data_IF_623825230272
#
_entry.id   IF_623825230272
#
_cell.length_a   1.000
_cell.length_b   1.000
_cell.length_c   1.000
_cell.angle_alpha   90.00
_cell.angle_beta   90.00
_cell.angle_gamma   90.00
#
_symmetry.space_group_name_H-M   'P 1'
#
loop_
_entity.id
_entity.type
_entity.pdbx_description
1 polymer ?
#
# COMPACT_ATOMS: atom_id res chain seq x y z
N UNK A 1 -19.12 -17.76 -0.94
CA UNK A 1 -17.65 -17.53 0.08
C UNK A 1 -16.96 -18.75 -0.86
N UNK A 2 -16.48 -18.03 -2.06
CA UNK A 2 -16.22 -19.44 -2.69
C UNK A 2 -15.55 -18.78 -4.17
N UNK A 3 -15.30 -18.03 -4.49
CA UNK A 3 -14.33 -17.32 -5.76
C UNK A 3 -13.05 -17.41 -5.12
N UNK A 4 -12.82 -16.38 -3.97
CA UNK A 4 -11.61 -15.78 -3.02
C UNK A 4 -10.75 -17.12 -3.11
N UNK A 5 -11.15 -18.40 -2.59
CA UNK A 5 -10.52 -19.54 -2.33
C UNK A 5 -9.83 -20.00 -3.40
N UNK A 6 -10.58 -20.13 -4.87
CA UNK A 6 -9.94 -20.90 -5.66
C UNK A 6 -8.88 -19.76 -6.31
N UNK A 7 -8.85 -18.81 -6.02
CA UNK A 7 -7.57 -17.73 -6.73
C UNK A 7 -6.52 -18.29 -5.31
N UNK A 8 -6.39 -18.18 -4.26
CA UNK A 8 -5.40 -18.31 -3.23
C UNK A 8 -4.66 -20.22 -3.52
N UNK A 9 -5.36 -20.87 -4.19
CA UNK A 9 -4.26 -21.90 -4.30
C UNK A 9 -3.60 -21.99 -5.36
N UNK A 10 -3.40 -20.93 -6.55
CA UNK A 10 -2.57 -20.86 -7.62
C UNK A 10 -0.66 -20.66 -7.11
N UNK A 11 -0.13 -21.45 -7.00
CA UNK A 11 1.31 -21.70 -7.36
C UNK A 11 1.72 -20.35 -7.33
N UNK A 12 1.45 -19.18 -8.59
CA UNK A 12 1.77 -18.16 -8.82
C UNK A 12 1.84 -17.03 -8.05
N UNK A 13 0.71 -16.81 -7.16
CA UNK A 13 1.30 -15.59 -6.22
C UNK A 13 1.56 -15.92 -5.08
N UNK A 14 2.12 -17.15 -4.81
CA UNK A 14 3.73 -17.33 -4.06
C UNK A 14 5.10 -17.08 -4.51
N UNK A 15 4.87 -16.90 -5.72
CA UNK A 15 6.17 -16.14 -6.25
C UNK A 15 5.55 -14.33 -6.61
N UNK A 16 4.02 -13.95 -6.67
CA UNK A 16 4.35 -13.18 -6.94
C UNK A 16 5.17 -12.01 -5.73
N UNK A 17 5.49 -10.84 -6.54
CA UNK A 17 6.35 -9.46 -6.44
C UNK A 17 5.81 -8.85 -6.14
N UNK A 18 4.62 -8.48 -6.61
CA UNK A 18 4.10 -7.23 -7.24
C UNK A 18 1.93 -7.66 -7.04
N UNK A 19 1.53 -6.52 -6.54
CA UNK A 19 -0.09 -6.78 -6.57
C UNK A 19 -0.62 -5.55 -6.54
N UNK A 20 -1.20 -5.64 -7.99
CA UNK A 20 -1.85 -4.44 -8.78
C UNK A 20 -3.73 -4.12 -7.80
N UNK A 21 -3.84 -3.32 -7.25
CA UNK A 21 -5.05 -3.13 -7.08
C UNK A 21 -5.60 -1.87 -7.25
N UNK A 22 -6.50 -2.26 -8.39
CA UNK A 22 -7.42 -1.68 -9.34
C UNK A 22 -9.04 -1.76 -8.57
N UNK A 23 -9.28 -1.11 -7.46
CA UNK A 23 -10.89 -0.91 -7.81
C UNK A 23 -11.41 -0.36 -9.46
N UNK A 24 -12.00 -1.40 -10.19
CA UNK A 24 -13.13 -2.16 -11.08
C UNK A 24 -14.24 -2.53 -9.57
N UNK A 25 -15.64 -2.11 -9.89
CA UNK A 25 -16.47 -1.86 -8.65
C UNK A 25 -16.78 -3.54 -8.27
N UNK A 26 -16.03 -4.19 -8.17
CA UNK A 26 -16.46 -6.09 -8.26
C UNK A 26 -15.96 -6.58 -7.09
N UNK A 27 -14.46 -5.97 -6.54
CA UNK A 27 -13.78 -6.48 -5.25
C UNK A 27 -13.21 -5.60 -4.59
N UNK A 28 -14.44 -5.03 -3.94
CA UNK A 28 -13.74 -4.36 -2.29
C UNK A 28 -12.68 -4.32 -1.51
N UNK A 29 -11.25 -4.78 -2.12
CA UNK A 29 -10.07 -4.96 -0.99
C UNK A 29 -10.48 -3.26 -0.42
N UNK A 30 -11.02 -3.72 0.52
CA UNK A 30 -11.56 -1.81 1.03
C UNK A 30 -11.26 -1.63 2.98
N UNK A 31 -11.12 -3.42 3.80
CA UNK A 31 -11.19 -3.71 5.07
C UNK A 31 -9.91 -4.13 4.90
N UNK A 32 -9.45 -3.78 6.10
CA UNK A 32 -8.05 -4.53 6.65
C UNK A 32 -8.21 -6.09 6.92
N UNK A 33 -9.30 -6.62 6.73
CA UNK A 33 -9.56 -8.10 7.02
C UNK A 33 -9.37 -8.67 5.55
N UNK A 34 -9.66 -8.12 4.37
CA UNK A 34 -9.04 -8.45 3.22
C UNK A 34 -7.80 -8.53 2.73
N UNK A 35 -7.12 -7.38 3.56
CA UNK A 35 -5.60 -7.66 3.14
C UNK A 35 -4.75 -8.68 3.94
N UNK A 36 -4.64 -9.03 5.83
CA UNK A 36 -4.94 -9.99 6.33
C UNK A 36 -4.83 -11.38 5.55
N UNK A 37 -6.01 -11.48 4.37
CA UNK A 37 -6.49 -12.83 4.36
C UNK A 37 -5.47 -12.98 2.87
N UNK A 38 -4.61 -12.17 2.38
CA UNK A 38 -3.51 -12.33 1.47
C UNK A 38 -2.59 -12.45 1.78
N UNK A 39 -1.89 -12.48 3.26
CA UNK A 39 -0.53 -13.00 3.86
C UNK A 39 -0.38 -14.20 3.61
N UNK A 40 -0.80 -15.33 3.95
CA UNK A 40 -0.38 -16.11 3.12
C UNK A 40 -0.25 -16.88 2.04
N UNK A 41 -1.04 -15.75 0.75
CA UNK A 41 -0.91 -16.36 -0.52
C UNK A 41 -0.16 -15.16 -1.33
N UNK A 42 0.23 -14.47 -0.84
CA UNK A 42 1.76 -13.49 -1.60
C UNK A 42 2.72 -13.12 -0.46
N UNK A 43 3.59 -14.18 -0.23
CA UNK A 43 4.49 -13.79 1.02
C UNK A 43 5.96 -13.15 0.51
N UNK A 44 6.05 -13.60 -1.03
CA UNK A 44 7.18 -12.80 -0.99
C UNK A 44 6.36 -11.06 -1.87
N UNK A 45 6.05 -10.50 -1.57
CA UNK A 45 5.09 -9.03 -2.23
C UNK A 45 6.23 -7.85 -1.68
N UNK A 46 7.22 -7.65 -2.64
CA UNK A 46 7.63 -6.18 -2.56
C UNK A 46 7.02 -4.81 -2.96
N UNK A 47 5.85 -4.91 -3.99
CA UNK A 47 5.18 -3.69 -3.92
C UNK A 47 3.61 -4.22 -4.08
N UNK A 48 3.22 -2.63 -3.81
CA UNK A 48 1.94 -2.86 -4.11
C UNK A 48 1.51 -1.66 -5.02
N UNK A 49 0.52 -1.66 -5.60
CA UNK A 49 0.20 -0.68 -6.68
C UNK A 49 -1.34 -0.10 -6.26
N UNK A 50 -1.73 1.07 -5.99
CA UNK A 50 -2.40 1.31 -5.56
C UNK A 50 -3.33 2.63 -6.34
N UNK A 51 -4.54 1.94 -6.91
CA UNK A 51 -5.29 3.38 -7.64
C UNK A 51 -6.41 3.16 -6.90
N UNK A 52 -6.93 4.82 -6.77
CA UNK A 52 -8.47 5.24 -5.58
C UNK A 52 -8.24 4.52 -4.25
N UNK A 53 -9.10 4.48 -3.54
CA UNK A 53 -9.83 4.31 -1.93
C UNK A 53 -8.68 2.94 -1.50
N UNK A 54 -8.49 2.34 -2.18
CA UNK A 54 -7.43 0.70 -1.32
C UNK A 54 -6.36 1.94 -0.08
N UNK A 55 -5.97 3.05 -0.28
CA UNK A 55 -5.20 3.20 0.99
C UNK A 55 -5.77 3.16 2.44
N UNK A 56 -7.37 3.20 2.55
CA UNK A 56 -8.23 3.28 3.54
C UNK A 56 -7.96 1.89 3.94
N UNK A 57 -8.09 0.99 3.49
CA UNK A 57 -8.07 -0.50 4.18
C UNK A 57 -7.16 -1.31 3.89
N UNK A 58 -5.71 -0.83 3.13
CA UNK A 58 -4.77 -0.77 3.22
C UNK A 58 -3.72 -0.11 4.57
N UNK A 59 -4.13 0.80 4.62
CA UNK A 59 -3.33 1.71 6.39
C UNK A 59 -3.53 0.60 7.53
N UNK A 60 -4.55 0.41 8.07
CA UNK A 60 -4.77 -0.26 9.31
C UNK A 60 -4.39 -1.91 9.15
N UNK A 61 -4.14 -2.32 8.25
CA UNK A 61 -3.29 -3.38 7.82
C UNK A 61 -1.95 -3.47 7.87
N UNK A 62 -1.47 -1.96 7.14
CA UNK A 62 -0.06 -2.35 7.27
C UNK A 62 0.80 -1.98 8.69
N UNK A 63 -0.15 -1.29 9.64
CA UNK A 63 -0.13 -0.42 11.23
C UNK A 63 -0.44 -1.54 12.21
N UNK A 64 -1.03 -2.56 11.33
CA UNK A 64 -0.78 -4.04 12.43
C UNK A 64 0.00 -4.37 13.16
N UNK A 65 0.08 -4.42 14.16
CA UNK A 65 1.20 -5.29 14.83
C UNK A 65 1.28 -6.69 14.26
N UNK A 66 2.43 -7.06 14.67
CA UNK A 66 2.60 -8.71 14.32
C UNK A 66 1.60 -9.74 14.57
N UNK A 67 1.07 -10.94 13.72
CA UNK A 67 -0.04 -11.39 14.80
C UNK A 67 0.61 -11.96 15.77
N UNK A 68 -0.35 -12.14 16.83
CA UNK A 68 0.27 -12.49 18.30
C UNK A 68 0.51 -14.12 18.07
N UNK A 69 -0.49 -15.26 17.05
CA UNK A 69 -0.23 -16.72 17.11
C UNK A 69 1.10 -17.08 16.23
N UNK A 70 1.15 -16.15 15.28
CA UNK A 70 2.29 -16.77 14.27
C UNK A 70 3.55 -15.87 13.66
N UNK A 71 3.41 -14.61 14.91
CA UNK A 71 4.22 -14.05 15.13
C UNK A 71 4.89 -12.93 13.61
N UNK A 72 3.84 -12.73 12.77
CA UNK A 72 4.53 -12.68 11.05
C UNK A 72 3.91 -11.26 11.01
N UNK A 73 4.68 -10.39 10.49
CA UNK A 73 4.37 -8.75 9.71
C UNK A 73 3.73 -9.50 8.48
N UNK A 74 2.33 -8.58 8.38
CA UNK A 74 1.43 -8.14 7.40
C UNK A 74 2.94 -7.53 5.51
N UNK A 75 2.90 -8.55 4.92
CA UNK A 75 3.76 -8.24 3.79
C UNK A 75 5.47 -7.62 4.10
N UNK A 76 6.13 -9.01 4.90
CA UNK A 76 7.35 -7.97 5.48
C UNK A 76 8.56 -8.17 4.42
N UNK A 77 8.22 -8.70 3.15
CA UNK A 77 9.16 -7.88 1.58
C UNK A 77 9.04 -6.46 1.09
N UNK A 78 8.00 -5.96 1.54
CA UNK A 78 7.05 -4.82 1.15
C UNK A 78 7.89 -3.61 1.28
N UNK A 79 8.55 -3.15 0.19
CA UNK A 79 9.40 -2.10 -0.04
C UNK A 79 8.73 -0.71 -0.79
N UNK A 80 7.90 -0.85 -1.80
CA UNK A 80 7.78 -0.01 -2.80
C UNK A 80 5.90 0.07 -2.70
N UNK A 81 5.67 1.09 -2.24
CA UNK A 81 3.85 1.64 -2.84
C UNK A 81 4.10 2.54 -4.14
N UNK A 82 3.14 1.84 -5.28
CA UNK A 82 3.12 3.04 -5.83
C UNK A 82 1.72 3.08 -5.96
N UNK A 83 1.33 4.55 -6.21
CA UNK A 83 -0.01 5.11 -6.17
C UNK A 83 -0.06 5.51 -8.12
N UNK A 84 -1.21 5.68 -8.58
CA UNK A 84 -1.89 5.56 -9.77
C UNK A 84 -2.68 6.07 -10.19
N UNK A 85 -3.37 6.84 -10.86
CA UNK A 85 -4.14 7.21 -11.50
C UNK A 85 -5.25 8.18 -10.63
N UNK A 86 -4.42 8.69 -9.10
CA UNK A 86 -5.19 9.33 -8.61
C UNK A 86 -5.33 10.74 -8.32
N UNK A 87 -6.65 11.41 -8.29
CA UNK A 87 -6.78 12.61 -8.25
C UNK A 87 -7.44 12.85 -7.03
N UNK A 88 -5.68 14.07 -5.96
CA UNK A 88 -5.68 14.57 -5.31
C UNK A 88 -6.08 16.21 -5.35
N UNK A 89 -6.37 17.30 -6.06
CA UNK A 89 -6.45 18.44 -6.36
C UNK A 89 -7.93 18.67 -5.81
N UNK A 90 -8.80 17.74 -5.81
CA UNK A 90 -10.31 17.81 -4.93
C UNK A 90 -10.52 17.24 -3.94
N UNK A 91 -9.41 17.12 -3.41
CA UNK A 91 -10.43 16.33 -2.26
C UNK A 91 -8.73 16.83 -1.03
N UNK A 92 -9.18 18.02 -0.57
CA UNK A 92 -8.01 18.35 0.90
C UNK A 92 -7.69 17.28 2.00
N UNK A 93 -8.95 16.56 1.95
CA UNK A 93 -8.98 15.70 3.47
C UNK A 93 -8.46 14.05 3.09
N UNK A 94 -8.57 13.66 1.58
CA UNK A 94 -7.88 12.76 1.02
C UNK A 94 -6.53 12.94 0.96
N UNK A 95 -6.04 13.95 0.86
CA UNK A 95 -4.22 14.36 0.92
C UNK A 95 -3.69 14.47 2.03
N UNK A 96 -4.30 14.97 3.13
CA UNK A 96 -4.29 15.25 4.29
C UNK A 96 -3.83 13.52 5.18
N UNK A 97 -4.95 13.09 4.51
CA UNK A 97 -5.31 11.60 5.19
C UNK A 97 -4.05 10.57 4.37
N UNK A 98 -3.57 10.91 3.44
CA UNK A 98 -2.66 10.25 2.43
C UNK A 98 -1.48 10.33 3.47
N UNK A 99 -1.82 12.07 3.64
CA UNK A 99 0.13 12.32 4.11
C UNK A 99 0.51 12.07 5.61
N UNK A 100 -0.54 11.70 6.34
CA UNK A 100 -0.37 10.99 7.61
C UNK A 100 -0.33 9.78 7.58
N UNK A 101 -1.39 9.05 6.75
CA UNK A 101 -1.27 7.39 6.55
C UNK A 101 0.33 6.91 6.22
N UNK A 102 0.48 7.52 4.85
CA UNK A 102 2.12 7.02 4.77
C UNK A 102 3.29 7.73 5.81
N UNK A 103 3.61 8.24 6.22
CA UNK A 103 4.11 8.71 6.88
C UNK A 103 4.43 8.05 8.13
N UNK A 104 2.95 7.59 8.93
CA UNK A 104 2.65 6.65 10.05
C UNK A 104 3.32 4.92 9.58
N UNK A 105 2.96 4.88 8.53
CA UNK A 105 3.17 3.31 8.01
C UNK A 105 4.98 2.81 7.51
N UNK A 106 5.46 4.32 6.92
CA UNK A 106 6.73 4.35 6.44
C UNK A 106 7.57 3.65 8.23
N UNK A 107 7.41 5.27 9.36
CA UNK A 107 8.13 4.99 10.28
C UNK A 107 7.28 3.64 11.18
N UNK A 108 6.01 3.13 11.58
CA UNK A 108 6.17 2.14 12.28
C UNK A 108 7.06 0.76 11.11
N UNK A 109 6.70 0.71 9.82
CA UNK A 109 7.81 -0.16 9.29
C UNK A 109 8.94 -0.57 9.48
N UNK A 110 9.46 0.80 9.86
CA UNK A 110 10.83 1.40 10.09
C UNK A 110 11.42 0.97 11.43
N UNK A 111 10.88 1.01 12.30
CA UNK A 111 10.39 0.52 13.75
C UNK A 111 10.71 -0.91 13.87
N UNK A 112 10.02 -1.45 13.03
CA UNK A 112 9.76 -3.30 13.08
C UNK A 112 11.01 -3.83 11.92
N UNK A 113 11.42 -3.28 11.09
CA UNK A 113 12.49 -3.55 10.30
C UNK A 113 12.04 -4.53 9.09
N UNK A 114 11.36 -3.69 8.54
CA UNK A 114 10.26 -3.76 7.90
C UNK A 114 10.19 -2.39 6.00
N UNK A 115 11.11 -1.78 6.13
CA UNK A 115 10.86 -0.06 6.33
C UNK A 115 10.50 -0.15 4.55
N UNK A 116 9.58 0.71 4.47
CA UNK A 116 9.27 0.77 3.08
C UNK A 116 10.23 2.09 2.35
N UNK A 117 10.96 1.64 1.10
CA UNK A 117 12.00 2.20 0.25
C UNK A 117 11.46 2.76 -0.51
N UNK A 118 10.54 2.83 -1.14
CA UNK A 118 9.92 3.66 -2.42
C UNK A 118 8.45 3.87 -2.17
N UNK A 119 7.73 5.65 -2.42
CA UNK A 119 6.91 5.58 -2.83
C UNK A 119 6.58 6.60 -3.25
N UNK A 120 6.17 6.01 -4.62
CA UNK A 120 5.61 6.33 -5.93
C UNK A 120 4.48 7.06 -6.36
N UNK A 121 4.36 8.19 -6.79
CA UNK A 121 2.68 8.87 -7.70
C UNK A 121 3.06 8.94 -9.05
N UNK A 122 2.65 8.03 -9.78
CA UNK A 122 2.20 8.03 -11.74
C UNK A 122 0.58 8.56 -11.84
N UNK A 123 1.05 9.46 -12.86
CA UNK A 123 -0.29 9.81 -13.43
C UNK A 123 -1.36 10.73 -12.11
N UNK A 124 -0.94 10.78 -11.07
CA UNK A 124 -1.64 11.60 -9.99
C UNK A 124 -1.89 12.96 -10.38
N UNK A 125 -2.68 13.54 -10.53
CA UNK A 125 -3.17 14.94 -10.24
C UNK A 125 -2.80 15.96 -8.93
N UNK A 126 -2.62 16.70 -8.91
CA UNK A 126 -2.22 17.42 -6.94
C UNK A 126 -1.22 16.72 -6.43
N UNK A 127 -0.46 15.45 -6.73
CA UNK A 127 0.53 14.78 -5.93
C UNK A 127 1.54 15.24 -6.05
N UNK A 128 2.07 16.40 -6.27
CA UNK A 128 3.69 17.13 -6.61
C UNK A 128 3.14 17.66 -5.05
N UNK A 129 2.75 18.51 -4.61
CA UNK A 129 2.98 18.48 -2.97
C UNK A 129 2.75 17.60 -1.90
N UNK A 130 2.29 16.73 -2.54
CA UNK A 130 1.96 15.73 -1.72
C UNK A 130 3.45 14.72 -1.38
N UNK A 131 3.93 14.62 -2.41
CA UNK A 131 5.17 13.97 -2.61
C UNK A 131 6.03 15.19 -2.28
N UNK A 132 6.22 16.09 -2.00
CA UNK A 132 7.36 17.43 -1.63
C UNK A 132 7.56 16.73 0.36
N UNK A 133 5.91 17.07 0.79
CA UNK A 133 5.90 17.03 1.97
C UNK A 133 6.41 15.83 2.73
N UNK A 134 5.98 14.60 2.16
CA UNK A 134 5.96 13.02 2.47
C UNK A 134 7.67 13.19 1.91
N UNK A 135 8.83 13.34 1.14
CA UNK A 135 10.22 13.97 0.92
C UNK A 135 10.56 14.38 2.12
N UNK A 136 10.21 15.76 2.25
CA UNK A 136 10.93 16.02 3.86
C UNK A 136 10.47 15.71 5.17
N UNK A 137 8.98 14.60 5.11
CA UNK A 137 8.85 13.91 6.49
C UNK A 137 9.35 12.72 6.75
N UNK A 138 9.98 11.95 5.53
CA UNK A 138 10.49 10.76 5.38
C UNK A 138 12.05 10.83 4.83
N UNK A 139 12.98 11.51 5.30
CA UNK A 139 14.20 11.21 4.34
C UNK A 139 14.91 10.05 3.91
N UNK A 140 14.43 8.50 4.56
CA UNK A 140 15.05 7.01 3.96
C UNK A 140 14.71 7.16 3.47
N UNK A 141 12.73 7.70 2.65
CA UNK A 141 12.32 6.88 1.92
C UNK A 141 12.46 7.55 0.52
N UNK A 142 12.72 7.04 -1.08
CA UNK A 142 12.79 7.37 -1.92
C UNK A 142 11.34 8.00 -2.47
N UNK A 143 11.24 9.21 -2.37
CA UNK A 143 9.72 9.66 -2.73
C UNK A 143 9.90 10.07 -4.39
N UNK A 144 9.05 10.13 -4.93
CA UNK A 144 9.07 10.23 -6.29
C UNK A 144 7.63 10.40 -7.08
N UNK A 145 7.62 11.63 -7.95
CA UNK A 145 6.59 12.14 -8.52
C UNK A 145 6.38 11.99 -10.21
N UNK A 146 5.91 11.50 -10.76
CA UNK A 146 5.66 11.18 -12.34
C UNK A 146 4.66 11.37 -12.97
N UNK A 147 4.16 13.04 -13.02
CA UNK A 147 3.44 13.57 -13.56
C UNK A 147 3.57 14.29 -15.46
N UNK A 148 2.69 14.43 -15.78
CA UNK A 148 2.09 15.59 -16.45
C UNK A 148 0.99 16.68 -16.08
N UNK A 149 1.74 17.80 -16.01
CA UNK A 149 1.32 18.85 -15.35
C UNK A 149 -0.24 19.23 -16.49
#
# INVERSE_FOLDING_TARGET
MTVANQFLGISILSTATRLNVSHSEFFTIGRAADWLALRTSVPNLEAIVISRDALHGLCPALLAPPDIESGITLFPKLSHLSFQSIDLDEDTYYTAFSLIALVSIARHRLRHGYPIKRIEFSQCSGARKLADDLSAALPDTDVVWEGRE
#
